data_IF_044862650786
#
_entry.id   IF_044862650786
#
_cell.length_a   1.000
_cell.length_b   1.000
_cell.length_c   1.000
_cell.angle_alpha   90.00
_cell.angle_beta   90.00
_cell.angle_gamma   90.00
#
_symmetry.space_group_name_H-M   'P 1'
#
loop_
_entity.id
_entity.type
_entity.pdbx_description
1 polymer ?
#
# COMPACT_ATOMS: atom_id res chain seq x y z
N UNK A 1 -37.03 -22.32 -11.58
CA UNK A 1 -37.32 -22.82 -10.30
C UNK A 1 -35.62 -23.33 -9.71
N UNK A 2 -35.01 -22.52 -9.11
CA UNK A 2 -33.66 -23.10 -8.50
C UNK A 2 -33.94 -23.26 -6.82
N UNK A 3 -33.88 -24.58 -6.30
CA UNK A 3 -33.53 -24.91 -4.49
C UNK A 3 -32.27 -24.32 -4.13
N UNK A 4 -32.36 -23.54 -3.52
CA UNK A 4 -31.27 -23.08 -2.61
C UNK A 4 -30.85 -24.31 -1.46
N UNK A 5 -29.62 -25.19 -1.76
CA UNK A 5 -28.96 -25.78 -0.79
C UNK A 5 -28.43 -25.11 0.33
N UNK A 6 -29.42 -25.28 1.20
CA UNK A 6 -28.86 -25.51 2.91
C UNK A 6 -27.67 -25.49 3.57
N UNK A 7 -26.65 -24.74 4.06
CA UNK A 7 -25.08 -25.26 4.67
C UNK A 7 -25.37 -26.71 5.86
N UNK A 8 -26.82 -27.20 6.07
CA UNK A 8 -26.73 -27.87 7.14
C UNK A 8 -26.89 -29.36 6.64
N UNK A 9 -27.13 -29.87 5.22
CA UNK A 9 -26.98 -31.06 4.91
C UNK A 9 -25.89 -31.57 4.51
N UNK A 10 -24.21 -31.56 4.79
CA UNK A 10 -23.14 -31.69 4.35
C UNK A 10 -22.49 -32.67 5.46
N UNK A 11 -23.79 -32.31 6.83
CA UNK A 11 -22.26 -32.64 8.23
C UNK A 11 -23.52 -34.01 8.76
N UNK A 12 -24.10 -34.81 7.82
CA UNK A 12 -24.84 -36.39 8.09
C UNK A 12 -24.68 -37.39 7.17
N UNK A 13 -23.31 -37.57 6.81
CA UNK A 13 -22.95 -39.02 6.35
C UNK A 13 -21.75 -39.45 6.93
N UNK A 14 -21.83 -39.95 7.78
CA UNK A 14 -20.47 -40.77 8.50
C UNK A 14 -21.46 -42.20 9.30
N UNK A 15 -21.17 -43.19 8.61
CA UNK A 15 -21.85 -44.15 9.27
C UNK A 15 -20.92 -44.63 10.38
N UNK A 16 -21.41 -45.27 11.05
CA UNK A 16 -20.52 -46.04 12.70
C UNK A 16 -20.35 -47.30 11.93
N UNK A 17 -19.41 -47.47 12.20
CA UNK A 17 -18.16 -48.98 11.68
C UNK A 17 -17.45 -49.42 13.16
N UNK A 18 -17.82 -50.66 13.77
CA UNK A 18 -17.16 -50.99 15.00
C UNK A 18 -15.92 -51.41 15.70
N UNK A 19 -15.92 -51.09 17.04
CA UNK A 19 -14.73 -51.87 17.49
C UNK A 19 -14.02 -52.84 17.15
N UNK A 20 -12.75 -53.25 16.65
CA UNK A 20 -11.33 -53.72 16.75
C UNK A 20 -10.35 -53.54 17.17
N UNK A 21 -9.85 -54.06 18.67
CA UNK A 21 -8.79 -53.59 19.48
C UNK A 21 -8.01 -54.29 18.50
N UNK A 22 -7.09 -53.15 17.95
CA UNK A 22 -5.03 -53.21 17.67
C UNK A 22 -4.54 -51.75 17.94
N UNK A 23 -3.40 -52.40 18.80
CA UNK A 23 -2.43 -51.40 18.09
C UNK A 23 -2.65 -49.53 18.19
N UNK A 24 -2.44 -49.14 19.44
CA UNK A 24 -2.56 -47.83 18.95
C UNK A 24 -1.09 -47.13 18.66
N UNK A 25 -0.75 -47.59 17.28
CA UNK A 25 0.48 -46.44 16.48
C UNK A 25 0.01 -44.39 16.56
N UNK A 26 0.07 -43.81 17.41
CA UNK A 26 -0.15 -42.47 17.54
C UNK A 26 0.21 -42.49 15.45
N UNK A 27 -0.77 -42.28 14.71
CA UNK A 27 -0.16 -41.82 13.70
C UNK A 27 -0.02 -39.81 13.87
N UNK A 28 0.98 -39.70 13.94
CA UNK A 28 1.69 -38.17 13.93
C UNK A 28 0.75 -37.78 12.71
N UNK A 29 -0.33 -36.70 13.07
CA UNK A 29 -1.09 -36.23 12.69
C UNK A 29 -0.26 -35.26 11.19
N UNK A 30 -0.17 -35.32 10.11
CA UNK A 30 0.16 -35.11 8.98
C UNK A 30 0.33 -33.28 9.05
N UNK A 31 1.28 -32.55 9.78
CA UNK A 31 0.85 -30.92 9.42
C UNK A 31 0.63 -31.01 8.22
N UNK A 32 -0.75 -29.99 8.06
CA UNK A 32 -0.93 -29.78 6.50
C UNK A 32 0.11 -29.13 6.13
N UNK A 33 0.73 -29.51 5.16
CA UNK A 33 2.32 -29.58 3.88
C UNK A 33 1.62 -27.65 4.00
N UNK A 34 3.08 -27.20 4.55
CA UNK A 34 2.69 -25.54 4.51
C UNK A 34 3.24 -25.43 2.81
N UNK A 35 1.90 -25.56 2.21
CA UNK A 35 2.39 -24.90 0.38
C UNK A 35 3.25 -23.71 0.11
N UNK A 36 4.24 -23.90 -0.12
CA UNK A 36 5.33 -23.20 0.32
C UNK A 36 5.06 -21.73 0.00
N UNK A 37 5.29 -20.88 1.58
CA UNK A 37 5.64 -19.73 1.41
C UNK A 37 6.50 -19.13 0.41
N UNK A 38 6.42 -18.40 -0.92
CA UNK A 38 7.16 -18.01 -1.15
C UNK A 38 8.18 -16.96 -0.53
N UNK A 39 9.02 -17.28 -0.40
CA UNK A 39 10.25 -17.01 0.35
C UNK A 39 10.74 -15.51 0.09
N UNK A 40 10.47 -15.40 -1.22
CA UNK A 40 11.60 -14.59 -2.30
C UNK A 40 10.44 -13.58 -2.48
N UNK A 41 11.50 -12.32 -2.81
CA UNK A 41 10.63 -10.95 -3.09
C UNK A 41 10.09 -10.79 -4.19
N UNK A 42 8.56 -10.23 -4.41
CA UNK A 42 8.12 -10.16 -5.38
C UNK A 42 7.71 -8.57 -6.30
N UNK A 43 8.56 -8.25 -6.83
CA UNK A 43 8.27 -7.02 -6.95
C UNK A 43 8.18 -6.16 -8.57
N UNK A 44 6.93 -5.68 -8.12
CA UNK A 44 6.30 -5.13 -9.24
C UNK A 44 6.05 -3.47 -9.58
N UNK A 45 6.03 -3.64 -11.11
CA UNK A 45 6.27 -2.31 -11.37
C UNK A 45 4.77 -1.83 -11.41
N UNK A 46 4.43 -0.45 -10.44
CA UNK A 46 3.12 0.18 -10.15
C UNK A 46 3.34 1.87 -11.00
N UNK A 47 2.24 2.57 -10.88
CA UNK A 47 2.46 3.73 -11.49
C UNK A 47 1.86 4.77 -10.44
N UNK A 48 2.33 5.52 -9.48
CA UNK A 48 0.87 6.84 -9.12
C UNK A 48 0.07 7.65 -9.87
N UNK A 49 -0.78 8.05 -9.53
CA UNK A 49 -1.60 8.98 -10.04
C UNK A 49 -1.34 10.32 -10.61
N UNK A 50 -0.21 10.47 -8.86
CA UNK A 50 0.29 11.89 -9.04
C UNK A 50 1.14 12.06 -9.96
N UNK A 51 1.58 10.99 -10.41
CA UNK A 51 2.85 11.11 -11.66
C UNK A 51 2.31 12.38 -12.68
N UNK A 52 0.90 11.71 -12.93
CA UNK A 52 0.38 12.76 -13.91
C UNK A 52 -0.76 14.03 -13.46
N UNK A 53 -0.17 14.49 -11.84
CA UNK A 53 -0.84 15.34 -11.40
C UNK A 53 -1.13 16.80 -12.25
N UNK A 54 0.16 17.07 -12.83
CA UNK A 54 -0.34 18.31 -13.78
C UNK A 54 -1.44 18.44 -15.09
N UNK A 55 -1.48 16.89 -15.22
CA UNK A 55 -2.79 16.62 -16.73
C UNK A 55 -4.01 16.46 -15.85
N UNK A 56 -4.39 15.93 -14.66
CA UNK A 56 -5.22 15.41 -13.59
C UNK A 56 -6.00 16.60 -13.28
N UNK A 57 -4.98 17.19 -12.95
CA UNK A 57 -5.29 18.55 -11.82
C UNK A 57 -6.18 19.94 -12.98
N UNK A 58 -5.31 19.76 -14.39
CA UNK A 58 -6.13 20.27 -15.06
C UNK A 58 -7.23 19.95 -15.78
N UNK A 59 -7.97 18.97 -15.66
CA UNK A 59 -8.88 17.67 -16.48
C UNK A 59 -8.11 17.58 -17.97
N UNK A 60 -6.94 17.76 -18.19
CA UNK A 60 -6.42 17.06 -19.37
C UNK A 60 -6.25 15.33 -19.43
N UNK A 61 -6.40 15.12 -18.77
CA UNK A 61 -6.66 13.89 -18.71
C UNK A 61 -7.82 13.29 -17.20
N UNK A 62 -8.34 12.53 -17.83
CA UNK A 62 -9.25 12.05 -16.65
C UNK A 62 -8.33 10.60 -15.95
N UNK A 63 -8.92 9.88 -14.51
CA UNK A 63 -8.83 8.74 -14.07
C UNK A 63 -9.00 7.55 -15.26
N UNK A 64 -9.69 7.56 -15.63
CA UNK A 64 -9.65 6.20 -16.54
C UNK A 64 -8.78 6.51 -17.94
N UNK A 65 -8.41 7.45 -18.36
CA UNK A 65 -7.57 7.94 -19.54
C UNK A 65 -6.08 7.98 -18.64
N UNK A 66 -5.76 7.70 -17.42
CA UNK A 66 -4.56 7.60 -16.76
C UNK A 66 -4.56 5.74 -16.59
N UNK A 67 -5.26 5.20 -16.57
CA UNK A 67 -5.36 3.92 -16.24
C UNK A 67 -5.25 3.31 -17.77
N UNK A 68 -5.79 3.85 -18.66
CA UNK A 68 -5.47 3.41 -20.14
C UNK A 68 -3.82 3.56 -20.31
N UNK A 69 -3.25 4.57 -20.12
CA UNK A 69 -1.73 5.34 -20.13
C UNK A 69 -0.98 3.71 -19.42
N UNK A 70 -1.15 3.96 -18.37
CA UNK A 70 -0.65 2.68 -17.45
C UNK A 70 -0.69 1.02 -17.65
N UNK A 71 -1.32 0.59 -18.59
CA UNK A 71 -1.90 0.01 -19.65
C UNK A 71 -0.64 0.11 -20.92
N UNK A 72 -0.43 0.91 -21.19
CA UNK A 72 0.02 1.18 -22.34
C UNK A 72 1.99 1.24 -21.87
N UNK A 73 1.93 1.21 -21.15
CA UNK A 73 3.71 1.58 -20.27
C UNK A 73 3.68 0.10 -19.77
N UNK A 74 2.76 -0.78 -19.45
CA UNK A 74 3.06 -2.02 -19.16
C UNK A 74 3.34 -2.18 -17.67
N UNK A 75 2.97 -1.66 -16.92
CA UNK A 75 3.03 -1.60 -15.27
C UNK A 75 1.84 -2.40 -15.29
N UNK A 76 1.96 -3.08 -13.92
CA UNK A 76 1.07 -3.72 -12.84
C UNK A 76 0.04 -3.79 -12.29
N UNK A 77 0.14 -2.82 -11.69
CA UNK A 77 -1.23 -1.94 -10.81
C UNK A 77 -0.68 -0.59 -10.74
N UNK A 78 -1.91 0.20 -10.01
CA UNK A 78 -1.69 1.98 -10.60
C UNK A 78 -1.89 1.61 -8.82
N UNK A 79 -1.91 2.69 -8.35
CA UNK A 79 -2.36 3.27 -7.18
C UNK A 79 -3.25 5.12 -7.47
N UNK A 80 -4.15 4.92 -6.69
CA UNK A 80 -4.75 6.11 -7.63
C UNK A 80 -5.00 7.35 -6.46
N UNK A 81 -4.46 8.46 -6.89
CA UNK A 81 -4.33 9.50 -5.63
C UNK A 81 -5.83 10.19 -5.95
N UNK A 82 -6.83 10.50 -4.85
CA UNK A 82 -7.83 10.88 -4.68
C UNK A 82 -8.19 12.46 -4.98
N UNK A 83 -7.55 12.93 -4.98
CA UNK A 83 -7.84 14.25 -5.37
C UNK A 83 -8.39 15.15 -6.64
N UNK A 84 -7.93 13.69 -7.56
CA UNK A 84 -8.57 14.24 -8.94
C UNK A 84 -9.76 12.86 -9.40
N UNK A 85 -10.30 12.58 -8.16
CA UNK A 85 -11.45 11.36 -8.71
C UNK A 85 -12.62 12.20 -8.69
N UNK A 86 -13.49 12.30 -9.76
CA UNK A 86 -14.88 12.37 -10.26
C UNK A 86 -15.72 13.04 -8.85
N UNK A 87 -15.91 12.16 -8.37
CA UNK A 87 -16.33 11.26 -7.39
C UNK A 87 -16.09 10.19 -6.42
N UNK A 88 -16.60 10.37 -5.07
CA UNK A 88 -16.35 9.23 -3.88
C UNK A 88 -17.53 8.56 -3.63
N UNK A 89 -18.85 8.84 -5.00
CA UNK A 89 -19.99 8.20 -4.77
C UNK A 89 -19.70 6.06 -4.74
N UNK A 90 -19.87 5.30 -4.47
CA UNK A 90 -20.24 4.34 -4.79
C UNK A 90 -20.32 3.65 -6.10
N UNK A 91 -21.02 4.23 -6.87
CA UNK A 91 -21.58 3.84 -7.91
C UNK A 91 -20.19 4.22 -9.43
N UNK A 92 -19.61 5.50 -8.20
CA UNK A 92 -18.18 6.15 -9.80
C UNK A 92 -17.22 4.80 -9.02
N UNK A 93 -17.08 4.71 -8.17
CA UNK A 93 -15.90 3.95 -7.48
C UNK A 93 -16.10 2.54 -8.12
N UNK A 94 -17.00 2.13 -8.17
CA UNK A 94 -17.62 0.90 -8.83
C UNK A 94 -17.28 0.48 -10.25
N UNK A 95 -17.76 1.71 -11.01
CA UNK A 95 -17.32 1.82 -12.27
C UNK A 95 -16.19 2.01 -12.82
N UNK A 96 -15.57 2.50 -11.91
CA UNK A 96 -13.65 2.91 -12.06
C UNK A 96 -13.36 1.23 -12.03
N UNK A 97 -13.78 1.04 -11.24
CA UNK A 97 -12.63 -0.63 -10.71
C UNK A 97 -13.30 -1.91 -11.99
N UNK A 98 -14.37 -1.70 -12.27
CA UNK A 98 -15.23 -2.48 -13.72
C UNK A 98 -14.43 -1.69 -14.38
N UNK A 99 -13.94 -0.88 -15.29
CA UNK A 99 -13.00 -0.31 -15.98
C UNK A 99 -11.59 -0.50 -16.27
N UNK A 100 -11.38 -0.38 -14.68
CA UNK A 100 -9.79 -1.11 -14.86
C UNK A 100 -9.98 -2.63 -14.85
N UNK A 101 -10.60 -3.27 -14.32
CA UNK A 101 -10.38 -5.11 -14.70
C UNK A 101 -10.62 -5.31 -15.41
N UNK A 102 -11.49 -4.43 -16.59
CA UNK A 102 -11.92 -4.63 -18.09
C UNK A 102 -10.31 -4.65 -19.21
N UNK A 103 -9.72 -3.81 -18.60
CA UNK A 103 -7.96 -3.31 -18.92
C UNK A 103 -6.94 -4.28 -18.47
N UNK A 104 -7.38 -5.10 -17.30
CA UNK A 104 -6.49 -5.71 -16.36
C UNK A 104 -5.44 -5.12 -15.74
N UNK A 105 -6.20 -3.91 -15.50
CA UNK A 105 -5.56 -3.00 -14.00
C UNK A 105 -5.68 -3.02 -13.44
N UNK A 106 -4.85 -3.83 -11.61
CA UNK A 106 -5.24 -3.84 -10.45
C UNK A 106 -5.31 -2.35 -10.20
N UNK A 107 -5.68 -1.91 -8.73
CA UNK A 107 -5.27 -0.89 -8.53
C UNK A 107 -4.53 -1.28 -7.01
N UNK A 108 -3.37 -1.04 -6.75
CA UNK A 108 -2.46 -1.27 -6.04
C UNK A 108 -2.82 -0.66 -4.60
N UNK A 109 -3.87 1.08 -4.70
CA UNK A 109 -3.45 1.42 -3.41
C UNK A 109 -4.96 2.41 -3.50
N UNK A 110 -5.38 2.89 -2.24
CA UNK A 110 -5.79 4.34 -2.89
C UNK A 110 -4.70 5.87 -1.91
N UNK A 111 -4.79 6.88 -2.19
CA UNK A 111 -3.75 7.98 -1.39
C UNK A 111 -4.47 8.83 -1.50
N UNK A 112 -5.02 9.45 -0.19
CA UNK A 112 -5.38 10.49 0.50
C UNK A 112 -4.75 11.50 1.00
N UNK A 113 -5.02 12.75 1.12
CA UNK A 113 -4.23 14.11 1.99
C UNK A 113 -4.70 13.96 3.44
N UNK A 114 -5.10 13.11 4.03
CA UNK A 114 -5.41 12.83 5.77
C UNK A 114 -3.64 13.20 6.10
N UNK A 115 -3.70 14.47 7.22
CA UNK A 115 -2.75 14.31 8.45
C UNK A 115 -2.95 14.20 9.05
N UNK A 116 -2.05 13.11 9.58
CA UNK A 116 -2.90 11.92 11.33
C UNK A 116 -2.13 12.65 11.83
N UNK A 117 -1.30 13.35 11.84
CA UNK A 117 -0.49 14.37 13.11
C UNK A 117 -1.39 15.48 13.79
N UNK A 118 -2.25 14.72 14.49
CA UNK A 118 -3.57 15.59 15.37
C UNK A 118 -3.54 15.47 16.48
N UNK A 119 -3.35 16.76 17.84
CA UNK A 119 -3.50 16.78 19.05
C UNK A 119 -4.84 16.22 19.48
N UNK A 120 -5.03 16.15 20.65
CA UNK A 120 -6.61 16.07 20.97
C UNK A 120 -7.41 16.56 20.82
N UNK A 121 -8.61 16.59 20.15
CA UNK A 121 -9.61 17.14 20.30
C UNK A 121 -10.51 16.86 19.02
N UNK A 122 -11.21 17.52 18.53
CA UNK A 122 -12.17 17.81 17.36
C UNK A 122 -11.79 17.41 16.19
N UNK A 123 -10.84 18.12 16.07
CA UNK A 123 -10.12 17.56 14.46
C UNK A 123 -9.74 16.44 14.30
N UNK A 124 -9.10 15.59 15.53
CA UNK A 124 -8.73 14.03 15.57
C UNK A 124 -9.56 13.55 15.29
N UNK A 125 -10.56 13.73 16.16
CA UNK A 125 -12.23 12.74 15.51
C UNK A 125 -12.35 12.84 14.18
N UNK A 126 -12.47 14.09 13.76
CA UNK A 126 -13.17 14.19 12.27
C UNK A 126 -12.21 13.66 11.10
N UNK A 127 -10.51 13.94 11.70
CA UNK A 127 -9.39 13.33 10.47
C UNK A 127 -10.09 11.31 10.68
N UNK A 128 -10.40 11.08 11.55
CA UNK A 128 -10.88 9.30 12.34
C UNK A 128 -11.30 9.21 11.52
N UNK A 129 -12.77 10.06 11.36
CA UNK A 129 -13.93 9.72 10.42
C UNK A 129 -14.10 9.93 8.84
N UNK A 130 -12.85 10.82 8.98
CA UNK A 130 -12.52 10.69 7.17
C UNK A 130 -11.78 9.42 6.82
N UNK A 131 -10.79 8.76 7.89
CA UNK A 131 -9.74 8.19 7.16
C UNK A 131 -10.90 6.73 6.97
N UNK A 132 -11.96 6.74 8.00
CA UNK A 132 -12.94 5.44 7.83
C UNK A 132 -13.69 5.90 6.66
N UNK A 133 -14.47 6.75 5.91
CA UNK A 133 -15.01 6.81 5.08
C UNK A 133 -14.41 6.68 3.96
N UNK A 134 -12.80 6.47 3.71
CA UNK A 134 -11.55 6.26 2.79
C UNK A 134 -11.45 4.55 2.96
N UNK A 135 -11.07 4.06 3.61
CA UNK A 135 -11.58 2.92 4.50
C UNK A 135 -12.26 2.19 3.48
N UNK A 136 -13.64 2.46 3.44
CA UNK A 136 -15.03 1.88 3.02
C UNK A 136 -15.06 1.87 1.45
N UNK A 137 -14.27 3.34 0.85
CA UNK A 137 -14.13 3.69 -0.20
C UNK A 137 -12.70 2.94 -1.20
N UNK A 138 -11.45 2.68 -0.53
CA UNK A 138 -10.80 1.40 -0.70
C UNK A 138 -11.39 0.36 -0.98
N UNK A 139 -11.85 -0.47 0.30
CA UNK A 139 -12.85 -1.75 0.09
C UNK A 139 -13.18 -2.01 -1.21
N UNK A 140 -14.59 -0.97 -1.48
CA UNK A 140 -15.36 -0.72 -2.52
C UNK A 140 -14.75 -0.56 -4.00
N UNK A 141 -13.51 0.09 -4.07
CA UNK A 141 -12.64 0.24 -5.31
C UNK A 141 -11.50 -1.20 -5.46
N UNK A 142 -11.73 -1.73 -4.56
CA UNK A 142 -11.13 -3.47 -4.69
C UNK A 142 -9.58 -3.48 -4.47
N UNK A 143 -9.19 -2.62 -3.92
CA UNK A 143 -7.75 -2.39 -3.30
C UNK A 143 -7.55 -2.84 -1.61
N UNK A 144 -6.65 -3.04 -1.01
CA UNK A 144 -6.52 -3.53 0.96
C UNK A 144 -5.30 -2.64 0.59
N UNK A 145 -4.71 -1.41 0.29
CA UNK A 145 -4.01 -0.32 0.62
C UNK A 145 -4.70 1.67 0.58
N UNK A 146 -4.34 1.92 1.76
CA UNK A 146 -4.93 3.16 2.07
C UNK A 146 -3.48 4.13 2.58
N UNK A 147 -3.51 4.89 1.43
CA UNK A 147 -2.40 5.56 2.19
C UNK A 147 -2.43 7.03 2.68
N UNK A 148 -2.11 7.40 3.71
CA UNK A 148 -2.23 8.69 5.09
C UNK A 148 -1.12 9.18 5.34
N UNK A 149 -1.26 10.41 5.52
CA UNK A 149 0.09 11.35 6.21
C UNK A 149 0.10 11.50 7.26
N UNK A 150 1.44 11.81 8.01
CA UNK A 150 1.70 12.03 9.49
C UNK A 150 2.79 13.12 9.43
N UNK A 151 2.27 14.36 8.74
CA UNK A 151 3.63 15.26 8.32
C UNK A 151 3.53 16.89 9.67
N UNK A 152 2.57 17.16 9.39
CA UNK A 152 2.57 18.73 10.45
C UNK A 152 2.22 18.45 11.18
N UNK A 153 3.70 18.68 12.16
CA UNK A 153 3.68 18.70 13.18
C UNK A 153 3.24 20.12 13.78
N UNK A 154 2.84 20.49 14.88
CA UNK A 154 1.65 21.41 14.93
C UNK A 154 3.00 22.72 15.85
N UNK A 155 3.30 24.22 15.77
CA UNK A 155 3.84 24.84 16.35
C UNK A 155 4.42 24.50 17.91
N UNK A 156 5.45 24.45 18.12
CA UNK A 156 5.79 24.53 18.85
C UNK A 156 5.83 23.20 20.57
N UNK A 157 5.56 21.86 19.85
CA UNK A 157 5.58 20.22 19.50
C UNK A 157 6.73 19.82 19.49
N UNK A 158 6.99 18.68 20.47
CA UNK A 158 8.03 18.22 19.96
C UNK A 158 7.80 16.87 19.15
N UNK A 159 8.59 16.43 18.65
CA UNK A 159 8.68 15.02 17.23
C UNK A 159 7.97 14.29 18.50
N UNK A 160 8.58 14.11 19.74
CA UNK A 160 7.41 13.32 20.58
C UNK A 160 6.32 12.92 20.76
N UNK A 161 5.90 14.07 21.00
CA UNK A 161 4.86 14.67 20.92
C UNK A 161 3.61 14.29 19.43
N UNK A 162 4.21 14.63 18.40
CA UNK A 162 3.90 14.72 17.31
C UNK A 162 4.12 12.73 17.01
N UNK A 163 4.74 11.92 17.30
CA UNK A 163 4.86 10.70 16.73
C UNK A 163 3.47 10.09 18.10
N UNK A 164 3.38 10.27 19.24
CA UNK A 164 2.29 10.10 19.96
C UNK A 164 1.16 10.38 19.27
N UNK A 165 1.06 11.60 19.20
CA UNK A 165 -0.62 11.76 18.26
C UNK A 165 -0.73 11.06 16.75
N UNK A 166 0.22 11.10 16.12
CA UNK A 166 0.05 10.03 14.60
C UNK A 166 -0.85 8.92 15.80
N UNK A 167 0.17 8.23 16.68
CA UNK A 167 -0.42 6.69 17.30
C UNK A 167 -2.01 6.79 17.53
N UNK A 168 -2.29 7.91 18.18
CA UNK A 168 -3.29 7.96 19.05
C UNK A 168 -4.64 8.07 18.02
N UNK A 169 -4.19 8.71 16.79
CA UNK A 169 -5.04 9.07 15.63
C UNK A 169 -4.84 7.96 15.00
N UNK A 170 -3.97 6.95 14.33
CA UNK A 170 -4.05 5.78 13.40
C UNK A 170 -4.49 4.76 14.24
N UNK A 171 -4.76 4.52 15.66
CA UNK A 171 -4.30 3.33 15.61
C UNK A 171 -5.98 3.37 15.66
N UNK A 172 -7.02 3.75 16.30
CA UNK A 172 -8.45 3.56 16.01
C UNK A 172 -8.84 3.61 14.56
N UNK A 173 -8.57 4.09 13.76
CA UNK A 173 -8.77 4.26 12.56
C UNK A 173 -7.75 2.73 11.59
N UNK A 174 -6.87 2.44 12.30
CA UNK A 174 -5.92 0.64 12.07
C UNK A 174 -7.11 -0.34 12.66
N UNK A 175 -7.70 -0.25 13.70
CA UNK A 175 -8.93 -1.53 14.21
C UNK A 175 -10.11 -1.33 13.16
N UNK A 176 -10.62 -0.27 12.33
CA UNK A 176 -11.61 0.00 11.99
C UNK A 176 -10.95 -0.85 10.40
N UNK A 177 -10.11 -0.12 10.34
CA UNK A 177 -9.54 -0.83 8.49
C UNK A 177 -9.52 -2.04 8.43
N UNK A 178 -9.12 -3.04 9.61
CA UNK A 178 -8.99 -4.24 10.09
C UNK A 178 -10.00 -4.98 10.01
N UNK A 179 -11.31 -4.52 10.52
CA UNK A 179 -12.42 -4.81 9.77
C UNK A 179 -12.72 -5.55 8.44
N UNK A 180 -12.47 -4.35 7.59
CA UNK A 180 -12.46 -4.10 6.31
C UNK A 180 -11.22 -4.70 5.50
N UNK A 181 -10.29 -5.66 6.15
CA UNK A 181 -9.22 -6.25 5.25
C UNK A 181 -8.28 -4.99 4.88
N UNK A 182 -8.42 -3.29 4.55
CA UNK A 182 -7.54 -2.65 4.55
C UNK A 182 -6.25 -1.94 5.18
N UNK A 183 -5.27 -1.72 4.71
CA UNK A 183 -3.67 -1.61 5.40
C UNK A 183 -3.78 -0.18 5.08
N UNK A 184 -3.42 0.73 6.53
CA UNK A 184 -2.91 2.10 6.75
C UNK A 184 -1.69 1.99 6.22
N UNK A 185 -1.22 2.84 5.02
CA UNK A 185 0.29 2.59 4.98
C UNK A 185 0.29 4.42 5.25
N UNK A 186 1.15 4.07 6.44
CA UNK A 186 1.55 5.74 6.25
C UNK A 186 3.17 6.28 6.02
N UNK A 187 2.99 7.16 4.74
CA UNK A 187 3.99 7.78 3.91
C UNK A 187 5.15 8.45 4.54
N UNK A 188 6.44 7.70 3.89
CA UNK A 188 7.47 8.87 4.04
C UNK A 188 7.38 9.81 3.46
N UNK A 189 7.30 11.30 4.03
CA UNK A 189 6.75 11.95 3.01
C UNK A 189 7.43 13.17 3.44
N UNK A 190 6.52 14.54 4.13
CA UNK A 190 7.35 15.66 4.92
C UNK A 190 7.42 15.66 6.84
N UNK A 191 7.86 16.80 7.10
CA UNK A 191 7.98 16.73 8.36
C UNK A 191 8.67 16.30 9.23
N UNK A 192 7.26 15.39 10.36
CA UNK A 192 8.16 14.45 11.28
C UNK A 192 8.24 12.74 10.11
N UNK A 193 7.78 12.43 9.09
CA UNK A 193 7.68 11.69 8.39
C UNK A 193 9.16 11.54 7.60
N UNK A 194 9.58 12.66 7.49
CA UNK A 194 10.87 12.54 6.48
C UNK A 194 11.97 11.95 7.47
N UNK A 195 11.95 11.40 8.70
CA UNK A 195 12.79 10.32 9.62
C UNK A 195 12.42 8.94 9.70
N UNK A 196 12.81 8.19 9.12
CA UNK A 196 12.53 6.81 9.48
C UNK A 196 12.34 6.11 10.80
N UNK A 197 12.93 7.17 11.61
CA UNK A 197 12.80 6.65 12.85
C UNK A 197 11.81 6.78 13.40
N UNK A 198 11.05 7.71 13.62
CA UNK A 198 9.71 8.66 13.53
C UNK A 198 8.57 7.23 12.92
N UNK A 199 8.89 7.21 11.55
CA UNK A 199 7.83 6.14 11.39
C UNK A 199 8.29 4.96 11.92
N UNK A 200 9.28 4.11 12.02
CA UNK A 200 9.44 3.13 12.76
C UNK A 200 8.60 3.25 14.30
N UNK A 201 8.65 4.23 14.92
CA UNK A 201 8.34 4.59 16.49
C UNK A 201 6.73 4.58 16.16
N UNK A 202 6.20 4.99 15.27
CA UNK A 202 4.67 4.73 15.25
C UNK A 202 4.53 3.66 15.12
N UNK A 203 4.62 3.24 14.06
CA UNK A 203 4.28 2.08 13.95
C UNK A 203 4.21 0.91 14.37
N UNK A 204 5.23 0.79 15.40
CA UNK A 204 5.06 0.06 16.69
C UNK A 204 4.95 0.41 17.62
N UNK A 205 4.27 1.86 17.61
CA UNK A 205 2.97 2.37 19.07
C UNK A 205 1.84 1.75 18.12
N UNK A 206 1.65 1.55 17.48
CA UNK A 206 0.29 1.24 16.75
C UNK A 206 -0.06 -0.46 17.24
N UNK A 207 1.24 -1.02 16.57
CA UNK A 207 0.95 -2.82 16.97
C UNK A 207 0.07 -3.57 16.37
N UNK A 208 -0.33 -3.17 14.95
CA UNK A 208 -1.51 -4.06 13.90
C UNK A 208 -0.51 -4.20 12.89
N UNK A 209 -0.95 -5.40 12.18
CA UNK A 209 -0.78 -6.16 11.26
C UNK A 209 -1.47 -5.07 9.91
N UNK A 210 -2.41 -4.43 10.18
CA UNK A 210 -3.21 -3.38 9.34
C UNK A 210 -2.32 -1.97 9.31
N UNK A 211 -1.24 -1.84 10.10
CA UNK A 211 -0.56 -0.56 9.97
C UNK A 211 0.56 -0.64 9.32
N UNK A 212 0.96 -0.40 8.29
CA UNK A 212 2.37 -0.34 7.36
C UNK A 212 3.10 1.07 7.03
N UNK A 213 4.64 0.94 6.21
CA UNK A 213 4.97 2.00 6.06
C UNK A 213 4.63 2.10 4.58
N UNK A 214 3.60 2.92 3.59
CA UNK A 214 4.09 3.41 1.98
C UNK A 214 5.45 4.33 1.86
N UNK A 215 6.64 3.09 1.49
CA UNK A 215 7.96 3.85 1.44
C UNK A 215 7.92 4.73 0.59
N UNK A 216 7.87 5.93 0.44
CA UNK A 216 8.53 6.63 -0.66
C UNK A 216 10.55 6.97 -0.64
N UNK A 217 10.61 6.26 -0.96
CA UNK A 217 12.53 6.55 -1.32
C UNK A 217 12.89 7.85 -1.36
N UNK A 218 12.43 8.44 -1.65
CA UNK A 218 13.01 10.04 -2.20
C UNK A 218 12.79 11.21 -1.43
N UNK A 219 11.98 10.82 -0.53
CA UNK A 219 11.66 11.97 0.52
C UNK A 219 12.63 12.14 2.22
N UNK A 220 13.56 11.13 2.09
CA UNK A 220 14.48 11.27 3.00
C UNK A 220 15.35 12.34 2.21
N UNK A 221 15.88 13.40 2.93
CA UNK A 221 17.22 14.07 3.50
C UNK A 221 18.26 14.12 3.02
N UNK A 222 18.74 13.15 4.13
CA UNK A 222 19.95 12.44 4.18
C UNK A 222 20.23 11.13 4.49
N UNK A 223 21.27 10.35 3.99
CA UNK A 223 21.66 9.25 4.13
C UNK A 223 20.40 8.33 3.75
N UNK A 224 19.80 8.32 3.05
CA UNK A 224 18.58 7.96 2.08
C UNK A 224 18.82 6.35 2.33
N UNK A 225 19.21 5.35 2.00
CA UNK A 225 19.80 4.05 1.90
C UNK A 225 19.78 3.54 3.83
N UNK A 226 20.23 4.22 4.13
CA UNK A 226 19.84 3.84 5.86
C UNK A 226 18.62 3.92 6.33
N UNK A 227 17.85 5.13 6.28
CA UNK A 227 16.55 5.22 6.25
C UNK A 227 15.47 4.08 5.75
N UNK A 228 15.77 3.84 4.39
CA UNK A 228 15.60 3.25 3.29
C UNK A 228 14.93 1.69 4.45
N UNK A 229 16.26 1.37 4.39
CA UNK A 229 16.81 0.08 5.27
C UNK A 229 16.08 -0.38 6.20
N UNK A 230 15.94 1.34 7.23
CA UNK A 230 14.99 0.81 8.77
C UNK A 230 13.70 0.82 8.34
N UNK A 231 12.68 1.60 7.26
CA UNK A 231 11.64 1.46 6.78
C UNK A 231 10.98 -0.01 6.46
N UNK A 232 11.80 -0.76 5.41
CA UNK A 232 11.79 -1.67 4.64
C UNK A 232 10.98 -2.97 5.46
N UNK A 233 11.25 -3.30 6.88
CA UNK A 233 10.14 -3.91 7.57
C UNK A 233 8.94 -3.99 7.73
N UNK A 234 8.73 -2.41 7.48
CA UNK A 234 7.30 -2.04 7.68
C UNK A 234 6.60 -1.97 5.83
N UNK A 235 7.40 -1.88 5.16
CA UNK A 235 6.96 -1.33 3.90
C UNK A 235 5.67 -2.53 3.42
N UNK A 236 4.18 -1.89 2.97
CA UNK A 236 3.60 -2.37 2.40
C UNK A 236 3.31 -1.85 1.13
N UNK A 237 3.47 -0.43 0.34
CA UNK A 237 3.76 -0.28 -0.75
C UNK A 237 4.95 0.99 -0.64
N UNK A 238 5.38 0.92 -1.88
CA UNK A 238 6.60 2.02 -2.17
C UNK A 238 6.52 3.31 -3.30
N UNK A 239 6.95 4.19 -3.03
CA UNK A 239 7.05 5.56 -4.28
C UNK A 239 8.24 5.54 -4.64
N UNK A 240 8.60 5.41 -6.23
CA UNK A 240 10.05 5.33 -6.76
C UNK A 240 10.10 7.11 -7.23
N UNK A 241 10.85 7.41 -7.17
CA UNK A 241 11.70 8.03 -7.69
C UNK A 241 13.25 7.95 -7.74
N UNK A 242 14.11 8.63 -9.02
CA UNK A 242 15.80 8.37 -9.27
C UNK A 242 16.55 9.28 -8.40
N UNK A 243 15.48 10.37 -7.86
CA UNK A 243 16.27 11.26 -6.71
C UNK A 243 15.82 11.63 -5.29
N UNK A 244 16.63 11.98 -4.64
CA UNK A 244 16.42 11.92 -3.10
C UNK A 244 16.51 13.27 -2.75
N UNK A 245 15.86 13.95 -1.75
CA UNK A 245 16.42 15.25 -0.77
C UNK A 245 16.52 16.57 -1.75
N UNK A 246 16.31 17.23 -1.16
CA UNK A 246 16.86 19.10 -1.86
C UNK A 246 18.13 19.37 -1.32
N UNK A 247 19.20 19.94 -2.24
CA UNK A 247 18.33 19.91 -3.74
C UNK A 247 18.36 18.10 -4.06
N UNK A 248 17.82 17.57 -5.25
CA UNK A 248 17.87 16.45 -5.74
C UNK A 248 19.20 16.05 -5.88
N UNK A 249 19.60 14.57 -5.00
CA UNK A 249 20.39 14.06 -5.64
C UNK A 249 19.82 12.61 -6.19
N UNK A 250 21.10 12.33 -7.40
CA UNK A 250 20.10 10.78 -7.76
C UNK A 250 20.13 9.71 -6.63
N UNK A 251 19.62 8.54 -7.31
CA UNK A 251 19.30 7.31 -6.22
C UNK A 251 19.66 6.35 -7.23
N UNK A 252 20.69 5.27 -6.62
CA UNK A 252 21.08 4.59 -7.09
C UNK A 252 20.40 3.51 -6.85
N UNK A 253 19.12 3.14 -8.20
CA UNK A 253 17.82 2.23 -7.99
C UNK A 253 18.20 0.85 -7.83
N UNK A 254 19.25 0.47 -8.48
CA UNK A 254 19.99 -0.66 -8.61
C UNK A 254 20.49 -1.16 -7.49
N UNK A 255 21.12 -0.75 -6.00
CA UNK A 255 21.30 -0.37 -4.87
C UNK A 255 19.75 -0.67 -3.96
N UNK A 256 18.58 0.44 -4.68
CA UNK A 256 17.35 0.11 -3.48
C UNK A 256 16.84 -1.02 -4.10
N UNK A 257 16.84 -1.79 -5.17
CA UNK A 257 15.85 -2.75 -5.55
C UNK A 257 16.50 -4.39 -4.67
N UNK A 258 18.09 -4.12 -5.05
CA UNK A 258 18.84 -5.14 -3.91
C UNK A 258 18.26 -4.96 -2.82
N UNK A 259 18.21 -3.58 -2.19
CA UNK A 259 17.51 -3.83 -0.48
C UNK A 259 16.23 -4.36 -0.31
N UNK A 260 15.26 -3.65 -1.66
CA UNK A 260 13.82 -4.51 -1.26
C UNK A 260 14.11 -5.98 -1.51
N UNK A 261 14.78 -6.52 -2.33
CA UNK A 261 14.83 -8.05 -2.49
C UNK A 261 15.44 -8.53 -1.68
N UNK A 262 16.50 -7.82 -0.93
CA UNK A 262 17.01 -8.66 0.55
C UNK A 262 16.11 -8.71 1.64
N UNK A 263 14.75 -7.73 1.83
CA UNK A 263 13.72 -7.83 3.02
C UNK A 263 12.55 -8.86 2.52
N UNK A 264 13.09 -8.93 1.83
CA UNK A 264 11.83 -10.31 0.93
C UNK A 264 10.23 -9.54 0.17
N UNK A 265 10.59 -8.32 0.29
CA UNK A 265 9.51 -7.62 -0.01
C UNK A 265 8.27 -7.50 -1.09
N UNK A 266 7.19 -8.13 -0.96
CA UNK A 266 6.11 -8.36 -1.80
C UNK A 266 4.95 -7.38 -2.23
N UNK A 267 5.39 -6.26 -3.01
CA UNK A 267 4.34 -5.11 -3.75
C UNK A 267 4.83 -4.49 -4.70
N UNK A 268 4.21 -3.09 -4.84
CA UNK A 268 3.93 -2.16 -6.25
C UNK A 268 5.50 -1.40 -5.77
N UNK A 269 6.26 -1.23 -6.74
CA UNK A 269 7.43 -0.38 -6.83
C UNK A 269 6.50 0.49 -7.86
N UNK A 270 5.87 1.54 -7.24
CA UNK A 270 4.94 2.52 -8.01
C UNK A 270 5.96 3.63 -8.25
N UNK A 271 5.82 4.28 -9.38
CA UNK A 271 6.78 5.27 -9.85
C UNK A 271 5.31 6.26 -9.21
N UNK A 272 6.27 7.49 -8.92
CA UNK A 272 5.88 8.69 -8.57
C UNK A 272 6.48 9.86 -9.49
N UNK A 273 6.10 10.09 -10.63
CA UNK A 273 7.57 11.00 -11.11
C UNK A 273 7.09 12.96 -10.90
N UNK A 274 7.88 13.26 -9.76
CA UNK A 274 8.43 14.92 -10.09
C UNK A 274 9.51 14.81 -10.51
N UNK A 275 10.05 14.57 -11.80
CA UNK A 275 10.90 14.93 -12.42
C UNK A 275 10.46 16.77 -13.01
N UNK A 276 11.79 17.35 -13.77
CA UNK A 276 11.56 18.22 -14.49
C UNK A 276 10.94 18.42 -15.70
N UNK A 277 11.07 17.01 -16.63
CA UNK A 277 10.25 16.95 -17.46
C UNK A 277 8.83 17.15 -17.67
N UNK A 278 8.33 17.10 -18.73
CA UNK A 278 6.61 16.77 -19.17
C UNK A 278 6.27 15.04 -18.53
N UNK A 279 5.13 14.63 -17.82
CA UNK A 279 4.86 14.03 -17.37
C UNK A 279 4.85 12.89 -18.72
N UNK A 280 4.38 13.38 -20.08
CA UNK A 280 4.30 12.75 -20.68
C UNK A 280 5.71 11.60 -21.45
N UNK A 281 6.65 12.82 -21.03
CA UNK A 281 8.15 12.18 -21.82
C UNK A 281 8.71 11.49 -20.02
N UNK A 282 8.60 11.98 -18.91
CA UNK A 282 9.41 11.43 -17.86
C UNK A 282 9.01 10.37 -17.69
N UNK A 283 7.63 9.92 -17.25
CA UNK A 283 7.23 8.99 -16.69
C UNK A 283 7.40 7.85 -17.61
N UNK A 284 7.09 7.78 -18.43
CA UNK A 284 7.77 6.72 -19.58
C UNK A 284 9.13 5.70 -19.42
N UNK A 285 10.22 7.25 -19.34
CA UNK A 285 11.42 7.04 -18.86
C UNK A 285 11.86 6.30 -17.69
N UNK A 286 10.94 6.98 -16.50
CA UNK A 286 11.67 6.12 -14.99
C UNK A 286 10.69 4.75 -14.99
N UNK A 287 9.30 4.71 -15.91
CA UNK A 287 9.09 2.82 -15.89
C UNK A 287 9.92 2.49 -16.51
N UNK A 288 10.49 2.74 -17.28
CA UNK A 288 11.72 1.84 -18.40
C UNK A 288 12.54 1.67 -17.71
N UNK A 289 13.22 2.55 -17.31
CA UNK A 289 14.39 2.07 -15.61
C UNK A 289 14.26 1.40 -15.07
N UNK A 290 12.75 0.92 -14.39
CA UNK A 290 12.51 0.00 -13.10
C UNK A 290 12.19 -0.93 -13.57
N UNK A 291 11.22 -1.01 -15.00
CA UNK A 291 10.65 -2.77 -15.00
C UNK A 291 11.69 -3.82 -15.41
N UNK A 292 13.30 -3.45 -15.89
CA UNK A 292 14.07 -4.52 -16.04
C UNK A 292 14.91 -4.87 -14.52
N UNK A 293 14.78 -3.43 -13.59
CA UNK A 293 15.10 -3.74 -12.04
C UNK A 293 14.03 -4.90 -11.33
N UNK A 294 12.83 -4.42 -11.35
CA UNK A 294 11.36 -5.65 -10.68
C UNK A 294 11.55 -7.11 -11.46
N UNK A 295 12.13 -7.23 -12.99
CA UNK A 295 12.46 -8.28 -13.16
C UNK A 295 13.92 -8.93 -12.22
N UNK A 296 14.87 -8.43 -12.63
CA UNK A 296 15.87 -8.97 -12.06
C UNK A 296 16.18 -9.42 -10.82
N UNK A 297 15.12 -8.46 -9.92
CA UNK A 297 15.29 -8.86 -8.47
C UNK A 297 13.90 -9.90 -7.81
N UNK A 298 12.94 -10.02 -8.73
CA UNK A 298 11.78 -10.54 -8.34
C UNK A 298 12.25 -11.95 -8.42
N UNK A 299 12.45 -12.65 -7.25
CA UNK A 299 12.75 -14.19 -7.10
C UNK A 299 11.73 -15.46 -8.03
N UNK A 300 11.73 -15.65 -8.95
CA UNK A 300 10.80 -16.65 -9.62
C UNK A 300 10.15 -17.40 -8.41
N UNK A 301 8.97 -17.69 -8.82
CA UNK A 301 8.73 -18.35 -7.18
C UNK A 301 8.16 -19.79 -7.61
#
# INVERSE_FOLDING_TARGET
>A
MYKSLHRRDFLRATGIVSVGSLGLRLLAADEPAQRGVVTGARLLPGCCAYSYGSYLGKGKMTMEQFIVEAVNLGVLGVDITTYWLKSTEPAYLASLRNFAYRHGMPFSGLAIGADLCQPEGSKRKEIIETVRKWVDATELAGTAHLRVFGDKLPAGATEEQGVQWVVETMKPACEYAASKGVILGLETHSGLSTRAANIVAILRGIDSPYAGCNLDISNFRENPYEQIQTCLPYATHAHIRDFYGEPKKPLDLDRVWQMFAQSGYKGYMSVEYEGEEDAMSGVPKLINKIKPLCRKYSTAG
#
